data_IF_742581214447
#
_entry.id   IF_742581214447
#
_cell.length_a   1.000
_cell.length_b   1.000
_cell.length_c   1.000
_cell.angle_alpha   90.00
_cell.angle_beta   90.00
_cell.angle_gamma   90.00
#
_symmetry.space_group_name_H-M   'P 1'
#
loop_
_entity.id
_entity.type
_entity.pdbx_description
1 polymer ?
#
# COMPACT_ATOMS: atom_id res chain seq x y z
N UNK A 1 41.08 -19.39 1.10
CA UNK A 1 40.49 -18.81 1.47
C UNK A 1 40.85 -17.02 1.08
N UNK A 2 39.72 -16.71 0.05
CA UNK A 2 40.70 -14.67 0.05
C UNK A 2 39.44 -14.12 1.17
N UNK A 3 40.67 -13.06 1.70
CA UNK A 3 39.97 -11.77 2.67
C UNK A 3 39.25 -11.37 1.36
N UNK A 4 38.11 -11.80 0.86
CA UNK A 4 37.33 -10.38 0.23
C UNK A 4 37.42 -9.50 1.34
N UNK A 5 37.17 -8.12 0.60
CA UNK A 5 36.98 -6.72 2.05
C UNK A 5 35.66 -6.83 1.82
N UNK A 6 35.08 -6.54 3.22
CA UNK A 6 33.83 -6.28 3.43
C UNK A 6 32.91 -5.07 2.73
N UNK A 7 31.64 -5.86 2.36
CA UNK A 7 30.70 -4.81 1.56
C UNK A 7 30.24 -3.87 2.23
N UNK A 8 30.46 -2.55 1.64
CA UNK A 8 29.84 -1.43 2.63
C UNK A 8 28.30 -1.20 2.71
N UNK A 9 27.77 -1.56 2.01
CA UNK A 9 26.54 -1.95 2.09
C UNK A 9 26.10 -3.15 1.48
N UNK A 10 25.41 -3.97 2.09
CA UNK A 10 24.64 -5.15 1.77
C UNK A 10 22.98 -4.48 1.91
N UNK A 11 21.97 -5.02 0.72
CA UNK A 11 20.43 -4.69 1.21
C UNK A 11 20.12 -6.28 1.07
N UNK A 12 19.30 -6.31 2.12
CA UNK A 12 18.31 -7.52 1.53
C UNK A 12 16.42 -7.08 1.53
N UNK A 13 16.42 -7.79 0.12
CA UNK A 13 15.02 -7.58 -0.60
C UNK A 13 15.38 -6.48 -2.46
N UNK A 14 15.09 -7.22 -3.25
CA UNK A 14 15.03 -6.45 -4.22
C UNK A 14 14.07 -5.86 -4.61
N UNK A 15 12.87 -5.23 -3.98
CA UNK A 15 12.10 -4.58 -4.43
C UNK A 15 12.20 -2.95 -4.43
N UNK A 16 11.13 -2.39 -4.22
CA UNK A 16 10.95 -0.49 -4.58
C UNK A 16 11.99 0.13 -3.74
N UNK A 17 12.24 -0.08 -2.62
CA UNK A 17 12.61 0.35 -0.88
C UNK A 17 14.39 -0.16 -1.51
N UNK A 18 14.37 -1.36 -1.41
CA UNK A 18 16.16 -1.57 -1.71
C UNK A 18 16.81 -1.23 -2.97
N UNK A 19 16.37 -1.27 -4.05
CA UNK A 19 16.65 -0.63 -4.81
C UNK A 19 17.45 0.92 -4.97
N UNK A 20 15.97 1.40 -4.45
CA UNK A 20 16.42 3.00 -4.24
C UNK A 20 17.09 3.54 -3.18
N UNK A 21 17.16 2.91 -2.42
CA UNK A 21 18.14 2.97 -1.16
C UNK A 21 20.12 2.11 -1.44
N UNK A 22 20.14 1.04 -2.51
CA UNK A 22 21.30 0.97 -3.39
C UNK A 22 21.93 1.82 -3.99
N UNK A 23 20.72 2.28 -5.22
CA UNK A 23 21.33 3.39 -5.95
C UNK A 23 21.62 4.68 -5.08
N UNK A 24 20.95 5.11 -4.32
CA UNK A 24 21.53 6.59 -3.51
C UNK A 24 22.63 6.17 -2.80
N UNK A 25 22.94 5.16 -2.09
CA UNK A 25 24.36 4.90 -1.21
C UNK A 25 25.33 5.02 -2.63
N UNK A 26 25.19 3.70 -3.51
CA UNK A 26 26.51 4.18 -4.14
C UNK A 26 26.34 5.36 -5.63
N UNK A 27 25.35 6.16 -5.75
CA UNK A 27 25.66 7.60 -5.76
C UNK A 27 26.44 8.48 -5.11
N UNK A 28 26.19 8.31 -4.48
CA UNK A 28 26.53 9.43 -3.08
C UNK A 28 28.06 8.70 -2.58
N UNK A 29 27.91 7.52 -2.66
CA UNK A 29 29.55 7.25 -1.83
C UNK A 29 30.55 6.58 -3.35
N UNK A 30 30.50 7.14 -4.19
CA UNK A 30 31.24 6.54 -5.78
C UNK A 30 32.25 5.84 -5.11
N UNK A 31 32.28 4.50 -5.49
CA UNK A 31 33.19 3.36 -5.19
C UNK A 31 32.88 2.46 -4.44
N UNK A 32 31.98 2.80 -3.35
CA UNK A 32 31.26 1.85 -2.64
C UNK A 32 30.74 0.64 -2.93
N UNK A 33 31.13 -0.55 -2.31
CA UNK A 33 31.02 -1.58 -2.74
C UNK A 33 29.31 -2.26 -2.32
N UNK A 34 28.22 -1.78 -3.00
CA UNK A 34 26.78 -2.24 -2.82
C UNK A 34 26.39 -3.60 -3.50
N UNK A 35 25.76 -4.23 -2.42
CA UNK A 35 24.99 -5.64 -2.72
C UNK A 35 23.44 -5.61 -2.37
N UNK A 36 22.44 -6.13 -3.93
CA UNK A 36 21.52 -6.56 -3.14
C UNK A 36 21.33 -8.12 -3.40
N UNK A 37 20.80 -8.25 -2.28
CA UNK A 37 20.16 -9.90 -2.47
C UNK A 37 18.90 -9.87 -2.05
N UNK A 38 17.96 -10.61 -3.44
CA UNK A 38 16.92 -11.00 -4.07
C UNK A 38 16.45 -12.33 -4.09
N UNK A 39 15.43 -12.70 -2.95
CA UNK A 39 15.21 -14.37 -2.47
C UNK A 39 15.16 -14.68 -3.93
N UNK A 40 14.15 -14.15 -4.61
CA UNK A 40 13.59 -14.74 -6.21
C UNK A 40 14.22 -14.65 -7.15
N UNK A 41 13.85 -15.23 -8.07
CA UNK A 41 14.48 -14.94 -9.85
C UNK A 41 14.35 -13.60 -10.09
N UNK A 42 13.13 -13.06 -9.98
CA UNK A 42 12.68 -11.58 -10.67
C UNK A 42 12.89 -10.40 -9.53
N UNK A 43 13.02 -9.27 -9.39
CA UNK A 43 13.13 -8.39 -8.76
C UNK A 43 12.01 -7.34 -9.47
N UNK A 44 11.50 -6.67 -7.63
CA UNK A 44 10.55 -5.62 -8.11
C UNK A 44 8.88 -5.95 -8.56
N UNK A 45 8.73 -7.14 -8.25
CA UNK A 45 7.83 -7.83 -8.49
C UNK A 45 5.95 -6.83 -7.64
N UNK A 46 6.30 -6.08 -7.14
CA UNK A 46 5.11 -5.54 -6.33
C UNK A 46 5.13 -4.17 -7.10
N UNK A 47 6.02 -4.09 -7.90
CA UNK A 47 5.84 -3.04 -9.01
C UNK A 47 5.21 -3.27 -10.31
N UNK A 48 5.54 -4.12 -10.66
CA UNK A 48 4.98 -4.95 -11.94
C UNK A 48 4.04 -4.85 -12.21
N UNK A 49 2.88 -5.42 -10.43
CA UNK A 49 1.50 -5.51 -10.80
C UNK A 49 1.00 -4.57 -10.59
N UNK A 50 1.45 -3.35 -9.53
CA UNK A 50 0.70 -2.37 -9.11
C UNK A 50 -0.25 -1.60 -9.71
N UNK A 51 -0.89 -0.60 -9.73
CA UNK A 51 -1.97 0.14 -10.31
C UNK A 51 -2.56 -0.64 -11.41
N UNK A 52 -2.56 -2.17 -11.62
CA UNK A 52 -3.14 -3.02 -12.78
C UNK A 52 -1.98 -2.97 -14.06
N UNK A 53 -0.60 -2.88 -13.96
CA UNK A 53 0.61 -2.90 -14.16
C UNK A 53 1.26 -1.91 -15.20
N UNK A 54 0.63 -0.86 -14.37
CA UNK A 54 1.24 0.71 -14.63
C UNK A 54 1.65 1.27 -13.70
N UNK A 55 2.39 0.54 -12.65
CA UNK A 55 2.86 1.19 -11.46
C UNK A 55 2.39 2.70 -11.01
N UNK A 56 1.43 3.12 -9.83
CA UNK A 56 1.24 3.95 -9.52
C UNK A 56 2.44 4.59 -8.34
N UNK A 57 3.69 5.12 -9.23
CA UNK A 57 4.79 5.39 -8.51
C UNK A 57 4.71 6.23 -7.51
N UNK A 58 3.37 7.15 -7.40
CA UNK A 58 3.31 8.78 -5.92
C UNK A 58 1.98 8.91 -6.31
N UNK A 59 2.04 9.83 -5.43
CA UNK A 59 0.19 10.65 -5.74
C UNK A 59 0.74 12.13 -5.90
N UNK A 60 0.18 13.02 -6.49
CA UNK A 60 0.30 14.82 -6.62
C UNK A 60 -0.36 15.20 -5.31
N UNK A 61 0.49 14.81 -4.39
CA UNK A 61 0.12 15.34 -3.11
C UNK A 61 1.73 15.93 -2.40
N UNK A 62 2.46 16.79 -3.05
CA UNK A 62 3.34 17.40 -2.87
C UNK A 62 3.79 18.23 -1.19
N UNK A 63 2.98 18.62 0.16
CA UNK A 63 2.86 18.97 1.16
C UNK A 63 3.38 17.83 1.75
N UNK A 64 3.92 17.66 2.94
CA UNK A 64 4.61 16.91 3.63
C UNK A 64 3.82 16.47 4.56
N UNK A 65 3.09 17.51 5.52
CA UNK A 65 1.88 17.63 6.44
C UNK A 65 0.73 16.53 5.56
N UNK A 66 0.00 17.29 4.57
CA UNK A 66 -1.17 16.22 3.95
C UNK A 66 -0.84 15.19 3.29
N UNK A 67 0.72 14.90 2.49
CA UNK A 67 0.96 13.60 2.83
C UNK A 67 0.71 12.41 3.66
N UNK A 68 0.99 13.04 5.17
CA UNK A 68 0.96 12.02 5.67
C UNK A 68 -0.01 11.39 6.30
N UNK A 69 -1.50 12.51 6.12
CA UNK A 69 -3.17 12.08 6.14
C UNK A 69 -3.10 10.80 5.52
N UNK A 70 -2.26 10.24 4.44
CA UNK A 70 -2.95 9.21 3.60
C UNK A 70 -2.48 7.89 4.58
N UNK A 71 -1.55 7.88 5.51
CA UNK A 71 -0.84 6.99 6.07
C UNK A 71 -1.67 6.16 7.41
N UNK A 72 -2.16 5.15 7.66
CA UNK A 72 -3.08 4.72 8.90
C UNK A 72 -2.39 4.61 10.23
N UNK A 73 -0.87 4.08 9.50
CA UNK A 73 0.16 4.02 10.23
C UNK A 73 1.20 4.72 10.29
N UNK A 74 1.81 5.72 10.91
CA UNK A 74 3.52 5.61 10.91
C UNK A 74 2.98 7.12 10.33
N UNK A 75 1.86 7.69 9.78
CA UNK A 75 1.93 8.78 9.41
C UNK A 75 2.61 10.22 9.99
N UNK A 76 2.58 9.89 11.58
CA UNK A 76 3.28 11.18 12.01
C UNK A 76 4.82 10.87 12.31
N UNK A 77 5.73 10.28 11.94
CA UNK A 77 6.78 9.80 11.88
C UNK A 77 7.39 10.19 10.32
N UNK A 78 6.44 9.84 9.29
CA UNK A 78 7.24 10.09 8.29
C UNK A 78 7.13 11.70 7.55
N UNK A 79 6.44 12.80 8.62
CA UNK A 79 6.39 14.24 8.19
C UNK A 79 7.86 14.46 8.62
N UNK A 80 8.96 14.47 9.08
CA UNK A 80 10.17 14.77 8.68
C UNK A 80 11.09 13.95 7.93
N UNK A 81 10.76 13.03 7.30
CA UNK A 81 10.99 12.14 6.13
C UNK A 81 10.35 12.76 4.73
N UNK A 82 8.94 13.10 4.96
CA UNK A 82 9.00 14.00 3.59
C UNK A 82 9.33 15.15 3.35
N UNK A 83 9.95 15.97 4.25
CA UNK A 83 10.36 16.93 4.26
C UNK A 83 11.18 17.08 3.93
N UNK A 84 12.52 15.94 3.67
CA UNK A 84 13.89 15.38 3.26
C UNK A 84 13.57 15.31 2.01
N UNK A 85 12.50 14.58 1.39
CA UNK A 85 12.31 13.72 0.64
C UNK A 85 10.58 13.12 0.17
N UNK A 86 10.04 14.42 -0.47
CA UNK A 86 8.76 14.18 -0.54
C UNK A 86 8.38 13.36 -2.00
N UNK A 87 7.09 13.39 -2.27
CA UNK A 87 6.34 13.28 -3.56
C UNK A 87 7.14 13.96 -4.88
N UNK A 88 7.21 15.06 -4.56
CA UNK A 88 8.27 15.92 -5.76
C UNK A 88 9.78 15.55 -6.12
N UNK A 89 10.57 15.16 -4.91
CA UNK A 89 11.39 14.55 -5.11
C UNK A 89 11.25 13.55 -6.13
N UNK A 90 10.76 12.49 -5.44
CA UNK A 90 10.56 11.67 -6.46
C UNK A 90 10.31 11.53 -7.42
N UNK A 91 9.26 12.23 -8.49
CA UNK A 91 9.08 12.80 -9.29
C UNK A 91 9.96 13.33 -10.20
N UNK A 92 10.87 14.45 -9.84
CA UNK A 92 11.97 15.12 -10.28
C UNK A 92 13.23 13.80 -10.57
N UNK A 93 13.12 13.26 -9.56
CA UNK A 93 14.13 11.68 -9.54
C UNK A 93 14.10 10.95 -10.66
N UNK A 94 12.49 10.59 -11.10
CA UNK A 94 12.44 9.68 -12.33
C UNK A 94 12.38 10.66 -13.83
N UNK A 95 12.26 12.06 -13.20
CA UNK A 95 12.06 13.18 -14.53
C UNK A 95 13.85 12.95 -15.28
N UNK A 96 14.47 13.29 -14.26
CA UNK A 96 15.62 13.24 -14.92
C UNK A 96 16.74 11.82 -15.09
N UNK A 97 16.10 11.32 -14.95
CA UNK A 97 16.37 9.45 -15.45
C UNK A 97 15.77 8.93 -16.75
N UNK A 98 14.83 10.19 -17.48
CA UNK A 98 14.00 10.18 -18.65
C UNK A 98 12.99 9.40 -19.03
N UNK A 99 11.99 9.24 -17.20
CA UNK A 99 10.60 8.78 -17.05
C UNK A 99 9.53 10.01 -16.54
N UNK A 100 8.88 10.02 -17.95
CA UNK A 100 8.05 11.27 -17.53
C UNK A 100 6.79 10.62 -16.54
N UNK A 101 6.28 11.17 -15.40
CA UNK A 101 4.96 10.90 -15.13
C UNK A 101 3.75 11.74 -15.27
N UNK A 102 2.46 11.03 -15.56
CA UNK A 102 1.01 11.89 -15.77
C UNK A 102 0.84 11.75 -14.41
N UNK A 103 -0.60 12.79 -14.21
CA UNK A 103 -1.75 12.94 -13.12
C UNK A 103 -2.47 12.38 -13.43
N UNK A 104 -3.15 11.71 -12.76
CA UNK A 104 -4.75 11.31 -12.83
C UNK A 104 -5.62 12.23 -12.19
N UNK A 105 -6.66 11.97 -12.67
CA UNK A 105 -8.02 13.21 -12.07
C UNK A 105 -7.69 13.49 -10.25
N UNK A 106 -7.19 11.79 -10.09
CA UNK A 106 -7.67 11.47 -8.28
C UNK A 106 -6.16 11.67 -7.91
N UNK A 107 -5.08 12.31 -8.34
CA UNK A 107 -3.94 12.62 -7.90
C UNK A 107 -2.97 11.59 -8.20
N UNK A 108 -3.54 10.74 -8.55
CA UNK A 108 -2.42 9.25 -8.70
C UNK A 108 -1.56 9.54 -9.50
N UNK A 109 -0.38 9.05 -9.79
CA UNK A 109 0.75 9.51 -10.56
C UNK A 109 1.57 8.28 -11.21
N UNK A 110 1.06 7.65 -12.37
CA UNK A 110 1.91 6.62 -13.33
C UNK A 110 2.54 7.14 -14.55
N UNK A 111 3.71 6.70 -14.83
CA UNK A 111 4.42 6.99 -16.47
C UNK A 111 3.75 6.74 -17.70
N UNK A 112 4.32 8.14 -18.27
CA UNK A 112 3.62 8.09 -19.17
C UNK A 112 2.94 7.10 -20.51
N UNK A 113 4.15 6.23 -20.36
CA UNK A 113 4.12 4.79 -20.59
C UNK A 113 2.84 4.14 -20.43
N UNK A 114 1.80 3.98 -19.71
CA UNK A 114 1.16 3.24 -18.60
C UNK A 114 1.68 1.98 -18.51
N UNK A 115 2.81 1.82 -18.16
CA UNK A 115 3.89 0.18 -17.97
C UNK A 115 4.46 0.42 -16.98
N UNK A 116 4.27 -0.92 -15.89
CA UNK A 116 5.46 -0.47 -14.96
C UNK A 116 6.85 -1.16 -15.62
N UNK A 117 6.83 -1.55 -16.39
CA UNK A 117 8.18 -2.10 -17.22
C UNK A 117 9.33 -1.05 -16.96
N UNK A 118 8.46 0.04 -18.04
CA UNK A 118 9.06 1.69 -17.64
C UNK A 118 9.97 1.94 -16.33
N UNK A 119 9.49 1.57 -15.49
CA UNK A 119 9.56 1.93 -13.60
C UNK A 119 10.99 1.05 -13.39
N UNK A 120 10.53 -0.47 -14.04
CA UNK A 120 11.67 -1.31 -13.76
C UNK A 120 12.59 -1.21 -14.22
N UNK A 121 13.00 -0.50 -15.78
CA UNK A 121 14.05 -0.72 -16.76
C UNK A 121 14.77 0.62 -16.47
N UNK A 122 14.48 1.84 -15.83
CA UNK A 122 14.71 3.02 -14.91
C UNK A 122 15.15 2.28 -13.71
N UNK A 123 15.40 1.43 -12.40
CA UNK A 123 15.64 1.28 -11.41
C UNK A 123 16.91 0.23 -11.77
N UNK A 124 16.70 -0.72 -12.40
CA UNK A 124 17.33 -1.31 -12.71
C UNK A 124 19.07 -1.06 -13.76
N UNK A 125 18.13 -0.31 -14.50
CA UNK A 125 19.62 1.20 -15.02
C UNK A 125 19.95 1.60 -14.43
N UNK A 126 19.76 2.21 -13.72
CA UNK A 126 20.32 3.03 -12.24
C UNK A 126 21.41 2.43 -11.30
N UNK A 127 21.00 1.22 -11.24
CA UNK A 127 21.49 0.01 -10.49
C UNK A 127 22.86 -0.04 -10.76
N UNK A 128 22.89 -0.19 -12.40
CA UNK A 128 23.77 -0.79 -13.09
C UNK A 128 25.17 -0.11 -12.98
N UNK A 129 24.79 1.64 -13.51
CA UNK A 129 25.14 2.29 -13.92
C UNK A 129 25.94 3.37 -12.72
N UNK A 130 25.39 2.95 -11.66
CA UNK A 130 25.84 2.90 -10.12
C UNK A 130 26.96 2.31 -10.06
N UNK A 131 26.50 0.78 -10.20
CA UNK A 131 27.84 0.08 -9.59
C UNK A 131 27.29 -1.05 -8.98
N UNK A 132 26.01 -1.16 -8.64
CA UNK A 132 25.56 -1.71 -7.55
C UNK A 132 25.44 -3.39 -8.22
N UNK A 133 25.98 -4.54 -7.29
CA UNK A 133 25.85 -5.71 -7.66
C UNK A 133 24.67 -5.91 -7.18
N UNK A 134 23.85 -6.78 -8.16
CA UNK A 134 22.38 -7.85 -7.44
C UNK A 134 22.55 -9.28 -8.00
N UNK A 135 22.36 -9.95 -6.82
CA UNK A 135 22.27 -11.22 -6.62
C UNK A 135 21.05 -11.56 -6.43
N UNK A 136 20.24 -12.31 -7.61
CA UNK A 136 18.57 -13.19 -7.57
C UNK A 136 19.11 -14.30 -7.31
N UNK A 137 17.43 -15.26 -6.83
CA UNK A 137 17.82 -16.22 -5.80
C UNK A 137 18.72 -16.55 -5.21
N UNK A 138 19.00 -15.51 -4.22
CA UNK A 138 19.57 -15.83 -3.02
C UNK A 138 18.83 -15.39 -2.00
N UNK A 139 18.43 -16.43 -0.96
CA UNK A 139 17.32 -16.31 -0.03
C UNK A 139 18.49 -15.64 1.39
N UNK A 140 18.42 -14.46 2.04
CA UNK A 140 19.43 -14.69 3.83
C UNK A 140 18.45 -15.55 4.59
N UNK A 141 19.03 -16.12 5.20
CA UNK A 141 18.59 -17.14 6.10
C UNK A 141 19.22 -16.78 7.50
N UNK A 142 20.06 -16.52 8.00
CA UNK A 142 20.69 -15.60 9.03
C UNK A 142 21.60 -14.23 8.69
N UNK A 143 21.73 -13.28 10.18
CA UNK A 143 22.03 -12.81 10.20
C UNK A 143 22.64 -12.62 11.47
N UNK A 144 24.62 -12.38 11.43
CA UNK A 144 24.59 -11.89 12.83
C UNK A 144 25.44 -10.36 13.12
N UNK A 145 25.47 -9.65 13.93
CA UNK A 145 25.93 -8.63 14.57
C UNK A 145 26.93 -8.93 15.33
N UNK A 146 28.55 -8.80 14.78
CA UNK A 146 29.19 -8.88 15.57
C UNK A 146 30.07 -7.83 15.91
N UNK A 147 30.35 -7.48 17.19
CA UNK A 147 31.15 -6.02 17.69
C UNK A 147 32.71 -6.34 17.10
N UNK A 148 33.14 -4.89 16.58
CA UNK A 148 34.74 -5.27 15.89
C UNK A 148 35.97 -6.01 16.49
N UNK A 149 35.88 -6.47 17.71
CA UNK A 149 36.96 -6.69 18.31
C UNK A 149 38.14 -7.82 17.46
N UNK A 150 37.21 -8.28 16.46
CA UNK A 150 38.28 -9.17 15.42
C UNK A 150 38.71 -8.35 14.10
N UNK A 151 38.46 -7.28 13.92
CA UNK A 151 39.05 -6.83 12.61
C UNK A 151 40.14 -5.23 13.36
N UNK A 152 41.51 -5.45 13.35
CA UNK A 152 42.09 -4.38 13.36
C UNK A 152 42.50 -3.21 12.51
N UNK A 153 42.02 -1.75 13.43
CA UNK A 153 41.65 -0.66 12.68
C UNK A 153 41.03 -0.10 12.65
N UNK A 154 39.23 -0.43 13.15
CA UNK A 154 38.14 0.33 13.34
C UNK A 154 37.57 -0.37 15.03
N UNK A 155 38.17 0.56 15.99
CA UNK A 155 37.31 0.92 17.21
C UNK A 155 35.93 1.23 17.17
N UNK A 156 35.31 0.34 17.41
CA UNK A 156 33.34 0.17 18.11
C UNK A 156 32.64 0.04 16.47
N UNK A 157 33.46 -0.37 15.47
CA UNK A 157 32.51 -0.38 14.08
C UNK A 157 31.60 -1.80 14.31
N UNK A 158 30.07 -1.88 14.42
CA UNK A 158 29.54 -3.13 13.89
C UNK A 158 29.60 -4.00 12.41
N UNK A 159 30.08 -5.37 12.40
CA UNK A 159 30.58 -6.02 11.10
C UNK A 159 29.31 -6.97 11.02
N UNK A 160 28.23 -6.74 10.35
CA UNK A 160 27.78 -7.96 9.99
C UNK A 160 27.88 -9.12 9.38
N UNK A 161 27.46 -10.60 9.58
CA UNK A 161 27.64 -11.67 8.89
C UNK A 161 26.29 -12.03 8.43
N UNK A 162 26.36 -12.08 7.05
CA UNK A 162 24.84 -12.56 6.65
C UNK A 162 25.48 -13.76 5.59
N UNK A 163 23.99 -14.89 5.74
CA UNK A 163 24.32 -15.79 5.28
C UNK A 163 23.27 -16.41 4.56
N UNK A 164 23.78 -16.87 3.26
CA UNK A 164 22.42 -17.08 2.61
C UNK A 164 22.26 -18.63 2.33
N UNK A 165 21.09 -18.96 1.61
CA UNK A 165 20.29 -20.20 2.00
C UNK A 165 21.58 -21.11 1.23
N UNK A 166 23.05 -20.85 0.38
CA UNK A 166 23.92 -21.53 -0.10
C UNK A 166 24.62 -21.72 0.45
N UNK A 167 25.00 -21.19 1.89
CA UNK A 167 25.79 -21.33 2.56
C UNK A 167 26.96 -20.24 2.35
N UNK A 168 26.92 -19.39 1.27
CA UNK A 168 28.16 -18.15 1.37
C UNK A 168 27.86 -17.40 2.60
N UNK A 169 28.57 -16.54 3.33
CA UNK A 169 28.62 -15.94 4.04
C UNK A 169 29.63 -14.65 3.88
N UNK A 170 28.29 -13.49 4.02
CA UNK A 170 29.24 -12.25 3.19
C UNK A 170 29.17 -10.93 4.62
N UNK A 171 30.20 -10.32 4.38
CA UNK A 171 30.65 -9.63 5.50
C UNK A 171 29.96 -8.27 4.87
N UNK A 172 29.31 -7.37 5.77
CA UNK A 172 29.16 -5.67 5.56
C UNK A 172 29.34 -5.02 6.90
N UNK A 173 29.77 -3.91 6.27
CA UNK A 173 29.65 -2.79 7.40
C UNK A 173 28.29 -2.37 7.65
N UNK A 174 27.79 -2.03 6.55
CA UNK A 174 25.95 -1.76 6.95
C UNK A 174 24.97 -2.56 5.99
N UNK A 175 24.04 -2.59 6.64
CA UNK A 175 23.00 -3.90 6.20
C UNK A 175 21.74 -3.24 6.61
N UNK A 176 20.87 -2.98 4.99
CA UNK A 176 19.88 -2.43 4.75
C UNK A 176 18.44 -3.68 4.91
N UNK A 177 17.80 -4.16 5.30
CA UNK A 177 16.48 -4.45 5.69
C UNK A 177 15.12 -3.99 5.00
N UNK A 178 15.47 -4.17 3.48
CA UNK A 178 14.58 -3.64 2.33
C UNK A 178 13.41 -5.45 1.89
N UNK A 179 13.23 -5.90 3.11
CA UNK A 179 12.33 -7.22 2.98
C UNK A 179 10.79 -7.27 2.31
N UNK A 180 10.66 -5.88 2.41
CA UNK A 180 8.68 -6.05 2.39
C UNK A 180 7.71 -6.13 3.62
N UNK A 181 6.72 -6.26 2.90
CA UNK A 181 5.92 -6.99 4.66
C UNK A 181 6.37 -7.90 4.92
N UNK A 182 5.86 -7.98 6.47
CA UNK A 182 7.18 -8.90 7.61
C UNK A 182 5.95 -10.19 7.61
N UNK A 183 4.73 -10.49 6.65
CA UNK A 183 4.32 -11.81 7.08
C UNK A 183 5.14 -13.01 6.73
N UNK A 184 5.58 -12.78 5.63
CA UNK A 184 7.11 -14.01 4.72
C UNK A 184 7.90 -13.79 6.30
N UNK A 185 7.78 -15.12 6.79
CA UNK A 185 8.62 -14.98 8.24
C UNK A 185 10.04 -14.64 7.95
N UNK A 186 10.87 -15.01 6.55
CA UNK A 186 12.01 -14.34 6.88
C UNK A 186 12.85 -12.98 7.36
N UNK A 187 11.63 -12.08 6.46
CA UNK A 187 11.86 -10.41 7.17
C UNK A 187 11.71 -10.26 8.42
N UNK A 188 10.44 -11.22 9.12
CA UNK A 188 10.38 -10.67 10.58
C UNK A 188 11.62 -11.40 11.49
N UNK A 189 11.85 -12.78 10.87
CA UNK A 189 13.14 -13.27 11.95
C UNK A 189 14.34 -12.62 12.06
N UNK A 190 14.64 -12.18 10.67
CA UNK A 190 15.62 -11.29 10.41
C UNK A 190 15.88 -9.80 11.42
N UNK A 191 14.93 -9.09 11.63
CA UNK A 191 14.46 -7.95 12.37
C UNK A 191 14.54 -8.62 13.85
N UNK A 192 13.99 -9.80 14.02
CA UNK A 192 13.97 -9.82 15.52
C UNK A 192 15.26 -10.50 15.92
N UNK A 193 15.88 -11.24 15.41
CA UNK A 193 17.34 -11.81 15.52
C UNK A 193 18.52 -11.18 15.93
N UNK A 194 17.82 -9.33 15.78
CA UNK A 194 18.76 -8.51 15.60
C UNK A 194 18.44 -7.32 16.64
N UNK A 195 17.07 -7.93 17.71
CA UNK A 195 16.62 -7.54 18.56
C UNK A 195 15.93 -6.38 18.36
N UNK A 196 14.92 -6.38 17.53
CA UNK A 196 14.18 -5.58 17.09
C UNK A 196 12.72 -5.98 17.55
N UNK A 197 11.54 -5.69 18.47
CA UNK A 197 10.46 -5.88 18.41
C UNK A 197 9.13 -5.12 17.34
N UNK A 198 8.44 -6.42 16.73
CA UNK A 198 7.20 -5.92 15.54
C UNK A 198 6.19 -6.28 16.12
N UNK A 199 5.63 -4.79 15.55
CA UNK A 199 4.08 -4.87 16.53
C UNK A 199 3.30 -5.95 15.05
N UNK A 200 2.51 -7.20 15.53
CA UNK A 200 2.00 -8.28 14.44
C UNK A 200 1.23 -7.54 13.60
N UNK A 201 1.61 -8.14 12.36
CA UNK A 201 0.72 -8.31 11.19
C UNK A 201 -0.21 -8.84 10.97
N UNK A 202 -0.97 -7.88 10.56
CA UNK A 202 -2.32 -7.93 9.81
C UNK A 202 -2.60 -7.09 8.12
N UNK A 203 -3.01 -7.74 7.64
CA UNK A 203 -3.98 -7.89 6.09
C UNK A 203 -4.50 -6.13 6.03
N UNK A 204 -3.87 -5.19 4.96
CA UNK A 204 -4.03 -3.68 5.22
C UNK A 204 -4.82 -3.84 3.43
N UNK A 205 -5.37 -2.88 3.29
CA UNK A 205 -6.09 -2.71 1.84
C UNK A 205 -6.79 -3.91 1.40
N UNK A 206 -8.00 -4.61 1.75
CA UNK A 206 -8.43 -5.99 1.72
C UNK A 206 -9.74 -5.82 0.74
N UNK A 207 -10.37 -6.64 -0.01
CA UNK A 207 -12.17 -6.36 -0.25
C UNK A 207 -12.83 -7.37 0.39
N UNK A 208 -13.93 -6.86 0.88
CA UNK A 208 -15.21 -7.56 1.49
C UNK A 208 -15.79 -8.75 0.78
N UNK A 209 -15.96 -10.05 1.44
CA UNK A 209 -16.60 -10.94 0.97
C UNK A 209 -17.88 -10.85 1.51
N UNK A 210 -18.81 -10.80 1.25
CA UNK A 210 -20.32 -10.36 1.01
C UNK A 210 -21.25 -11.32 -0.08
N UNK A 211 -21.92 -12.36 0.91
CA UNK A 211 -22.94 -12.86 -0.18
C UNK A 211 -24.42 -12.49 0.21
N UNK A 212 -24.66 -11.21 -0.66
CA UNK A 212 -26.03 -10.97 -0.67
C UNK A 212 -26.99 -10.84 -1.76
N UNK A 213 -27.80 -11.04 -1.61
CA UNK A 213 -29.09 -11.04 -3.08
C UNK A 213 -29.02 -9.60 -4.15
N UNK A 214 -28.89 -8.16 -3.37
CA UNK A 214 -28.66 -7.32 -4.18
C UNK A 214 -27.67 -6.78 -4.45
N UNK A 215 -26.16 -7.99 -4.22
CA UNK A 215 -25.01 -7.80 -4.98
C UNK A 215 -25.43 -8.60 -6.86
N UNK A 216 -26.10 -9.79 -5.97
CA UNK A 216 -26.02 -10.96 -7.20
C UNK A 216 -26.14 -10.64 -8.56
N UNK A 217 -24.62 -11.38 -9.75
CA UNK A 217 -25.37 -10.81 -10.61
C UNK A 217 -24.76 -9.73 -11.26
N UNK A 218 -24.46 -8.88 -10.23
CA UNK A 218 -24.03 -7.81 -10.40
C UNK A 218 -21.98 -7.04 -10.70
N UNK A 219 -21.16 -8.54 -10.50
CA UNK A 219 -19.84 -7.98 -11.12
C UNK A 219 -19.82 -7.04 -11.69
N UNK A 220 -18.56 -6.38 -11.63
CA UNK A 220 -18.13 -5.19 -12.84
C UNK A 220 -18.89 -3.71 -12.38
N UNK A 221 -20.17 -4.00 -11.56
CA UNK A 221 -20.82 -2.55 -11.68
C UNK A 221 -20.01 -1.75 -10.64
N UNK A 222 -19.62 -0.77 -11.06
CA UNK A 222 -19.15 0.51 -10.28
C UNK A 222 -20.11 1.63 -9.62
N UNK A 223 -19.77 2.40 -8.27
CA UNK A 223 -20.48 3.18 -8.24
C UNK A 223 -19.30 4.24 -7.97
N UNK A 224 -19.24 5.43 -8.49
CA UNK A 224 -17.96 6.55 -8.53
C UNK A 224 -18.29 7.04 -7.38
N UNK A 225 -19.48 7.34 -6.50
CA UNK A 225 -19.58 8.50 -5.53
C UNK A 225 -20.36 7.49 -4.19
N UNK A 226 -19.51 6.91 -3.58
CA UNK A 226 -20.30 5.89 -2.59
C UNK A 226 -19.38 6.30 -1.27
N UNK A 227 -19.72 5.95 0.06
CA UNK A 227 -19.61 6.07 1.52
C UNK A 227 -20.16 4.69 1.87
N UNK A 228 -19.02 4.25 2.68
CA UNK A 228 -19.02 3.22 3.57
C UNK A 228 -18.37 3.00 5.14
N UNK A 229 -19.34 2.75 5.90
CA UNK A 229 -19.09 2.78 7.62
C UNK A 229 -19.27 1.60 8.34
N UNK A 230 -18.19 1.44 8.68
CA UNK A 230 -18.44 -0.05 10.00
C UNK A 230 -19.54 0.66 10.98
N UNK A 231 -20.18 -0.49 11.07
CA UNK A 231 -20.98 -0.71 12.46
C UNK A 231 -20.65 -0.50 13.45
N UNK A 232 -20.56 -0.24 14.58
CA UNK A 232 -20.46 0.34 16.26
C UNK A 232 -19.44 0.88 16.26
N UNK A 233 -18.21 1.42 15.36
CA UNK A 233 -17.35 2.34 15.40
C UNK A 233 -17.78 4.01 14.61
N UNK A 234 -16.50 4.22 14.95
CA UNK A 234 -16.48 5.63 14.06
C UNK A 234 -15.59 5.80 13.02
N UNK A 235 -15.58 5.03 12.13
CA UNK A 235 -14.80 4.29 11.01
C UNK A 235 -15.80 4.83 9.59
N UNK A 236 -15.39 5.27 9.13
CA UNK A 236 -15.60 5.54 7.45
C UNK A 236 -14.51 6.08 6.43
N UNK A 237 -15.15 5.71 5.07
CA UNK A 237 -14.58 6.06 3.82
C UNK A 237 -15.30 6.40 2.89
N UNK A 238 -14.95 7.10 2.23
CA UNK A 238 -15.55 8.04 0.86
C UNK A 238 -14.51 7.38 -0.65
N UNK A 239 -15.44 7.02 -1.73
CA UNK A 239 -14.45 6.52 -2.55
C UNK A 239 -15.39 5.87 -3.54
N UNK A 240 -14.91 5.67 -4.92
CA UNK A 240 -15.81 4.43 -5.90
C UNK A 240 -16.00 3.20 -5.12
N UNK A 241 -16.86 2.63 -5.02
CA UNK A 241 -16.83 0.88 -4.70
C UNK A 241 -17.33 0.46 -6.26
N UNK A 242 -16.58 -1.20 -6.21
CA UNK A 242 -16.94 -2.02 -7.00
C UNK A 242 -17.33 -3.29 -6.43
N UNK A 243 -18.45 -3.74 -7.41
CA UNK A 243 -19.45 -5.19 -7.10
C UNK A 243 -18.37 -6.23 -7.77
N UNK A 244 -17.52 -7.27 -7.03
CA UNK A 244 -17.05 -8.14 -7.68
C UNK A 244 -17.98 -9.15 -7.11
N UNK A 245 -17.02 -10.87 -8.08
CA UNK A 245 -18.02 -11.99 -7.68
C UNK A 245 -17.94 -12.19 -6.26
N UNK A 246 -17.08 -11.88 -5.38
CA UNK A 246 -17.07 -12.31 -3.73
C UNK A 246 -18.08 -11.29 -3.19
N UNK A 247 -18.01 -10.36 -3.40
CA UNK A 247 -18.86 -8.60 -2.08
C UNK A 247 -18.55 -7.86 -2.85
N UNK A 248 -17.40 -6.79 -2.33
CA UNK A 248 -17.43 -5.36 -2.52
C UNK A 248 -15.62 -5.31 -2.67
N UNK A 249 -15.22 -4.51 -3.24
CA UNK A 249 -13.70 -4.01 -3.35
C UNK A 249 -14.04 -2.55 -3.88
N UNK A 250 -12.87 -1.62 -4.39
CA UNK A 250 -12.78 -0.53 -4.81
C UNK A 250 -12.34 0.22 -3.98
N UNK A 251 -11.75 1.74 -4.14
CA UNK A 251 -11.12 2.88 -3.47
C UNK A 251 -11.85 2.78 -1.80
N UNK A 252 -13.14 2.85 -2.67
CA UNK A 252 -13.75 3.27 -0.61
C UNK A 252 -13.76 1.92 0.08
N UNK A 253 -14.02 0.96 -0.32
CA UNK A 253 -13.72 -0.31 0.73
C UNK A 253 -12.03 -0.55 0.98
N UNK A 254 -11.03 -0.15 0.19
CA UNK A 254 -9.62 -0.48 0.77
C UNK A 254 -9.25 0.68 1.29
N UNK A 255 -9.80 1.62 1.08
CA UNK A 255 -9.41 3.06 2.33
C UNK A 255 -10.09 2.35 4.12
N UNK A 256 -11.29 2.24 3.80
CA UNK A 256 -12.05 1.53 5.08
C UNK A 256 -10.79 0.61 5.72
N UNK A 257 -10.54 -0.42 4.79
CA UNK A 257 -10.19 -1.52 5.36
C UNK A 257 -8.68 -1.36 5.79
N UNK A 258 -7.59 -0.49 5.10
CA UNK A 258 -6.42 0.03 5.68
C UNK A 258 -6.64 0.86 7.25
N UNK A 259 -7.27 1.78 7.44
CA UNK A 259 -7.98 2.44 8.26
C UNK A 259 -8.18 1.39 9.90
N UNK A 260 -9.29 0.44 8.96
CA UNK A 260 -9.57 -0.59 10.40
C UNK A 260 -8.84 -1.48 10.16
N UNK A 261 -7.93 -1.71 9.88
CA UNK A 261 -7.05 -2.91 9.75
C UNK A 261 -7.08 -4.05 10.94
N UNK A 262 -6.69 -3.48 12.16
CA UNK A 262 -6.44 -4.08 13.10
C UNK A 262 -7.76 -4.27 13.90
N UNK A 263 -8.59 -3.50 14.06
CA UNK A 263 -10.05 -3.77 14.24
C UNK A 263 -10.63 -5.03 13.63
N UNK A 264 -10.54 -4.80 12.10
CA UNK A 264 -11.41 -6.13 11.39
C UNK A 264 -10.67 -6.98 11.90
N UNK A 265 -9.62 -7.11 11.77
CA UNK A 265 -9.00 -8.46 12.41
C UNK A 265 -9.14 -9.29 13.49
N UNK A 266 -9.79 -8.06 14.56
CA UNK A 266 -10.06 -8.52 15.67
C UNK A 266 -11.69 -9.05 15.83
N UNK A 267 -12.14 -8.42 14.61
CA UNK A 267 -13.57 -8.95 14.50
C UNK A 267 -13.60 -10.25 13.76
N UNK A 268 -12.27 -10.89 13.50
CA UNK A 268 -11.71 -12.40 12.67
C UNK A 268 -12.84 -11.86 11.06
N UNK A 269 -12.91 -10.66 10.84
CA UNK A 269 -13.25 -9.73 9.71
C UNK A 269 -14.72 -10.13 9.60
N UNK A 270 -15.16 -10.49 10.06
CA UNK A 270 -16.90 -10.70 10.42
C UNK A 270 -17.73 -9.47 10.70
N UNK A 271 -18.29 -8.75 10.12
CA UNK A 271 -18.80 -7.40 10.49
C UNK A 271 -19.68 -7.02 9.48
N UNK A 272 -20.70 -5.94 10.42
CA UNK A 272 -21.74 -5.09 9.40
C UNK A 272 -20.90 -3.90 8.70
N UNK A 273 -21.43 -3.54 7.58
CA UNK A 273 -21.13 -2.12 6.97
C UNK A 273 -22.28 -1.75 6.34
N UNK A 274 -22.46 -0.53 6.67
CA UNK A 274 -23.63 0.87 6.11
C UNK A 274 -23.04 1.51 4.96
N UNK A 275 -23.79 1.11 3.91
CA UNK A 275 -23.60 1.84 2.28
C UNK A 275 -24.47 2.85 2.23
N UNK A 276 -24.02 4.26 1.89
CA UNK A 276 -24.83 5.31 1.47
C UNK A 276 -24.11 5.28 -0.44
N UNK A 277 -24.93 4.73 -1.12
CA UNK A 277 -24.41 4.74 -2.56
C UNK A 277 -24.90 6.14 -2.91
N UNK A 278 -25.21 7.26 -2.32
CA UNK A 278 -25.86 8.26 -2.57
C UNK A 278 -25.32 9.25 -1.76
N UNK A 279 -24.25 9.59 -1.24
CA UNK A 279 -23.77 10.95 -0.38
C UNK A 279 -23.80 11.85 0.21
N UNK A 280 -23.65 12.60 -1.21
CA UNK A 280 -24.04 13.97 -1.65
C UNK A 280 -25.71 14.44 -2.57
N UNK A 281 -26.44 13.61 -2.25
CA UNK A 281 -27.75 13.63 -2.92
C UNK A 281 -29.05 13.72 -2.13
N UNK A 282 -29.91 14.45 -1.86
CA UNK A 282 -31.14 14.42 -1.09
C UNK A 282 -32.01 13.27 -1.59
N UNK A 283 -31.80 11.99 -1.28
CA UNK A 283 -32.72 10.82 -1.86
C UNK A 283 -34.18 10.48 -1.91
N UNK A 284 -34.57 10.97 -0.85
CA UNK A 284 -36.14 11.02 -0.35
C UNK A 284 -36.84 12.63 -1.29
N UNK A 285 -36.61 13.73 -1.56
CA UNK A 285 -36.39 14.52 -2.22
C UNK A 285 -36.78 14.10 -3.82
N UNK A 286 -35.70 13.62 -4.11
CA UNK A 286 -35.74 13.56 -5.57
C UNK A 286 -36.52 12.28 -5.93
N UNK A 287 -37.04 11.40 -5.02
CA UNK A 287 -37.65 10.07 -4.93
C UNK A 287 -39.25 10.32 -5.47
N UNK A 288 -39.73 11.80 -4.42
CA UNK A 288 -40.86 12.29 -4.01
C UNK A 288 -41.27 13.03 -5.46
N UNK A 289 -39.88 13.75 -6.18
CA UNK A 289 -40.30 14.47 -7.11
C UNK A 289 -40.48 13.53 -8.36
N UNK A 290 -39.70 12.41 -8.41
CA UNK A 290 -39.36 11.66 -9.90
C UNK A 290 -41.48 10.80 -9.59
N UNK A 291 -41.78 10.98 -8.56
CA UNK A 291 -43.41 10.25 -8.48
C UNK A 291 -44.63 11.11 -8.69
N UNK A 292 -44.24 12.33 -8.11
CA UNK A 292 -45.29 13.81 -8.70
C UNK A 292 -44.66 14.14 -10.42
N UNK A 293 -43.64 13.97 -10.86
CA UNK A 293 -43.91 14.15 -12.25
C UNK A 293 -43.35 13.27 -12.81
N UNK A 294 -43.69 11.97 -13.04
CA UNK A 294 -43.40 11.38 -13.75
C UNK A 294 -44.06 9.73 -13.43
N UNK A 295 -44.87 9.92 -12.89
CA UNK A 295 -45.84 8.67 -12.32
C UNK A 295 -46.20 7.82 -13.30
N UNK A 296 -46.23 7.82 -14.51
CA UNK A 296 -46.41 6.40 -15.23
C UNK A 296 -45.20 5.79 -15.43
N UNK A 297 -44.47 6.06 -15.62
CA UNK A 297 -42.91 5.53 -15.51
C UNK A 297 -42.79 4.24 -14.72
N UNK A 298 -41.80 3.60 -14.63
CA UNK A 298 -41.66 1.76 -14.13
C UNK A 298 -40.37 2.51 -13.19
N UNK A 299 -40.75 2.18 -12.28
CA UNK A 299 -39.43 2.65 -10.88
C UNK A 299 -38.49 1.96 -11.37
N UNK A 300 -38.64 0.41 -11.33
CA UNK A 300 -37.10 -0.36 -11.57
C UNK A 300 -36.42 0.22 -12.95
N UNK A 301 -37.24 0.91 -14.05
CA UNK A 301 -36.73 0.86 -15.10
C UNK A 301 -35.34 2.05 -15.22
N UNK A 302 -35.73 2.98 -14.43
CA UNK A 302 -34.27 3.90 -14.53
C UNK A 302 -34.21 4.68 -13.11
N UNK A 303 -32.81 4.93 -12.47
CA UNK A 303 -32.61 5.58 -11.55
C UNK A 303 -33.40 7.11 -11.96
N UNK A 304 -33.09 7.59 -10.95
CA UNK A 304 -33.74 9.12 -11.19
C UNK A 304 -32.22 10.15 -10.80
N UNK A 305 -31.35 9.17 -10.32
CA UNK A 305 -29.64 9.44 -10.19
C UNK A 305 -28.91 9.72 -11.25
N UNK A 306 -28.13 10.60 -11.77
CA UNK A 306 -27.40 10.30 -12.72
C UNK A 306 -26.44 9.83 -12.89
N UNK A 307 -25.94 9.25 -13.49
CA UNK A 307 -24.74 7.86 -13.63
C UNK A 307 -25.04 6.62 -12.81
N UNK A 308 -26.03 6.85 -11.77
CA UNK A 308 -25.96 5.60 -10.94
C UNK A 308 -26.90 4.67 -11.48
N UNK A 309 -26.36 3.66 -11.48
CA UNK A 309 -25.96 1.95 -12.36
C UNK A 309 -27.72 1.33 -12.62
N UNK A 310 -28.05 1.29 -13.61
CA UNK A 310 -29.54 0.42 -14.33
C UNK A 310 -29.59 -0.90 -13.10
N UNK A 311 -28.34 -1.89 -13.05
CA UNK A 311 -28.63 -3.21 -12.43
C UNK A 311 -28.56 -2.95 -10.94
N UNK A 312 -27.66 -2.49 -10.72
CA UNK A 312 -28.28 -1.96 -9.31
C UNK A 312 -29.15 -1.49 -8.62
N UNK A 313 -29.47 0.00 -9.24
CA UNK A 313 -30.83 0.67 -9.06
C UNK A 313 -32.18 -0.96 -8.92
N UNK A 314 -32.09 -1.72 -9.97
CA UNK A 314 -33.03 -2.59 -10.04
C UNK A 314 -33.26 -3.28 -8.95
N UNK A 315 -31.89 -4.00 -8.75
CA UNK A 315 -32.30 -4.84 -6.83
C UNK A 315 -32.20 -4.29 -5.93
N UNK A 316 -31.76 -2.92 -5.84
CA UNK A 316 -31.99 -2.58 -4.76
C UNK A 316 -34.08 -1.59 -4.42
N UNK A 317 -34.23 -1.86 -5.19
CA UNK A 317 -35.84 -1.43 -6.02
C UNK A 317 -36.63 -2.73 -5.55
N UNK A 318 -36.28 -3.94 -5.75
CA UNK A 318 -36.36 -4.82 -5.53
C UNK A 318 -36.19 -5.63 -4.19
N UNK A 319 -35.25 -5.24 -3.61
CA UNK A 319 -35.28 -5.19 -2.50
C UNK A 319 -35.83 -4.10 -0.99
N UNK A 320 -36.66 -3.36 -1.66
CA UNK A 320 -37.31 -2.66 -1.45
C UNK A 320 -38.44 -3.34 -0.95
N UNK A 321 -38.88 -3.96 -1.47
CA UNK A 321 -40.29 -4.64 -2.01
C UNK A 321 -41.08 -4.05 -2.81
N UNK A 322 -40.41 -3.34 -4.36
CA UNK A 322 -40.58 -2.93 -5.18
C UNK A 322 -41.36 -3.83 -6.59
N UNK A 323 -42.29 -3.87 -6.84
CA UNK A 323 -42.29 -5.21 -8.19
C UNK A 323 -41.81 -4.84 -8.97
N UNK A 324 -41.33 -5.41 -10.37
CA UNK A 324 -40.24 -4.71 -11.01
C UNK A 324 -41.48 -4.03 -12.57
N UNK A 325 -42.82 -4.38 -12.76
CA UNK A 325 -43.60 -3.30 -13.44
C UNK A 325 -44.49 -2.08 -12.67
N UNK A 326 -44.15 -2.09 -11.01
CA UNK A 326 -44.75 -0.98 -10.32
C UNK A 326 -44.42 0.70 -10.90
N UNK A 327 -44.99 0.92 -11.21
CA UNK A 327 -44.90 2.88 -11.71
C UNK A 327 -45.06 3.26 -10.43
N UNK A 328 -44.22 4.33 -10.55
CA UNK A 328 -44.07 5.89 -9.70
C UNK A 328 -45.02 6.10 -8.89
N UNK A 329 -46.61 6.34 -9.59
CA UNK A 329 -47.29 6.80 -9.15
C UNK A 329 -48.77 5.97 -8.31
N UNK A 330 -48.00 4.36 -8.09
CA UNK A 330 -48.30 3.22 -7.29
C UNK A 330 -47.80 3.17 -6.19
N UNK A 331 -45.70 3.74 -6.30
CA UNK A 331 -45.25 3.39 -5.21
C UNK A 331 -46.18 4.34 -3.81
N UNK A 332 -46.24 3.91 -2.77
CA UNK A 332 -46.16 3.81 -1.17
C UNK A 332 -45.37 5.07 -0.50
N UNK A 333 -45.97 5.51 0.62
CA UNK A 333 -44.92 6.40 1.15
C UNK A 333 -43.70 5.33 1.78
N UNK A 334 -44.30 3.86 2.28
CA UNK A 334 -43.48 3.16 2.92
C UNK A 334 -42.42 2.65 2.11
N UNK A 335 -43.10 2.20 0.63
CA UNK A 335 -41.71 1.46 -0.29
C UNK A 335 -40.35 2.65 -0.58
N UNK A 336 -40.95 4.15 -0.51
CA UNK A 336 -40.12 5.34 -0.89
C UNK A 336 -39.06 5.22 0.27
N UNK A 337 -39.71 5.13 1.84
CA UNK A 337 -38.88 4.89 2.50
C UNK A 337 -37.82 4.08 2.86
N UNK A 338 -38.02 2.86 2.19
CA UNK A 338 -37.41 2.06 2.07
C UNK A 338 -36.90 1.73 1.57
N UNK A 339 -37.01 1.96 -0.20
CA UNK A 339 -36.00 2.46 -0.99
C UNK A 339 -34.47 3.27 -0.54
N UNK A 340 -35.62 4.61 -0.09
CA UNK A 340 -34.24 5.84 0.47
C UNK A 340 -33.58 5.39 1.51
N UNK A 341 -33.71 4.47 2.40
CA UNK A 341 -32.98 3.59 3.55
C UNK A 341 -32.50 2.50 2.73
N UNK A 342 -32.32 2.00 1.70
CA UNK A 342 -31.90 1.11 0.93
C UNK A 342 -30.14 1.92 0.08
N UNK A 343 -30.60 2.89 -0.06
CA UNK A 343 -29.84 3.84 -0.97
C UNK A 343 -29.13 4.63 -0.05
N UNK A 344 -29.50 5.08 0.97
CA UNK A 344 -28.06 5.79 1.86
C UNK A 344 -28.03 5.16 3.28
N UNK A 345 -28.53 3.96 3.24
CA UNK A 345 -27.66 3.52 4.68
C UNK A 345 -28.24 2.13 4.64
N UNK A 346 -28.35 1.18 3.65
CA UNK A 346 -28.18 -0.48 3.53
C UNK A 346 -26.85 -0.95 4.17
N UNK A 347 -27.58 -1.92 4.91
CA UNK A 347 -26.18 -2.98 5.67
C UNK A 347 -26.51 -4.00 5.05
N UNK A 348 -25.07 -4.37 5.26
CA UNK A 348 -24.22 -5.66 4.25
C UNK A 348 -23.26 -6.23 5.08
N UNK A 349 -23.30 -7.68 5.51
CA UNK A 349 -23.02 -8.69 6.36
C UNK A 349 -21.57 -8.81 5.56
N UNK A 350 -20.25 -8.57 5.99
CA UNK A 350 -19.14 -9.01 5.26
C UNK A 350 -18.71 -10.50 6.24
N UNK A 351 -18.87 -11.51 5.42
CA UNK A 351 -18.49 -12.83 5.84
C UNK A 351 -16.72 -12.93 6.20
N UNK A 352 -15.71 -12.32 5.43
CA UNK A 352 -14.38 -12.57 5.55
C UNK A 352 -13.60 -11.32 4.87
N UNK A 353 -12.49 -11.36 4.47
CA UNK A 353 -12.04 -11.01 3.50
C UNK A 353 -11.52 -11.62 2.35
N UNK A 354 -11.30 -11.03 0.69
CA UNK A 354 -11.04 -11.58 -0.53
C UNK A 354 -9.64 -11.96 0.06
N UNK A 355 -9.58 -13.95 -0.24
CA UNK A 355 -8.45 -14.24 0.18
C UNK A 355 -7.38 -13.98 -1.08
N UNK A 356 -7.77 -13.34 -2.30
CA UNK A 356 -5.93 -13.36 -2.97
C UNK A 356 -4.69 -13.13 -2.40
N UNK A 357 -4.35 -13.93 -3.30
CA UNK A 357 -2.99 -14.22 -2.79
C UNK A 357 -1.95 -13.52 -2.72
N UNK A 358 -2.73 -12.23 -3.72
CA UNK A 358 -1.73 -10.63 -3.53
C UNK A 358 -1.84 -9.54 -2.43
N UNK A 359 -1.92 -9.77 -1.09
CA UNK A 359 -1.70 -8.85 0.03
C UNK A 359 -1.05 -7.74 -0.75
N UNK A 360 -1.78 -6.80 -1.44
CA UNK A 360 -1.72 -4.99 -1.25
C UNK A 360 -0.45 -4.95 -0.61
N UNK A 361 -0.93 -4.50 1.22
CA UNK A 361 -0.29 -4.22 2.32
C UNK A 361 -0.24 -5.11 2.93
N UNK A 362 0.66 -4.85 3.75
CA UNK A 362 1.19 -5.24 5.22
C UNK A 362 0.44 -4.17 6.34
N UNK A 363 0.02 -4.34 7.44
CA UNK A 363 -0.10 -3.18 8.70
C UNK A 363 0.74 -4.08 9.88
N UNK A 364 1.78 -3.16 10.20
CA UNK A 364 2.93 -3.77 11.26
C UNK A 364 4.00 -3.88 10.87
N UNK A 365 5.17 -4.31 11.62
CA UNK A 365 6.24 -4.49 11.10
C UNK A 365 7.76 -3.81 11.87
N UNK A 366 8.09 -3.34 11.91
CA UNK A 366 9.51 -3.09 13.12
C UNK A 366 8.89 -1.99 13.78
N UNK A 367 8.94 -1.49 15.36
CA UNK A 367 8.41 -0.49 15.82
C UNK A 367 9.05 0.64 15.26
N UNK A 368 8.51 1.93 15.51
CA UNK A 368 9.04 2.86 14.81
C UNK A 368 9.92 3.53 15.92
N UNK A 369 9.69 3.54 17.17
CA UNK A 369 10.72 4.06 18.13
C UNK A 369 11.67 3.62 18.28
N UNK A 370 12.20 2.20 17.77
CA UNK A 370 13.04 1.59 17.32
C UNK A 370 14.74 1.90 16.29
N UNK A 371 13.81 2.48 15.54
CA UNK A 371 14.22 3.14 14.26
C UNK A 371 14.34 5.15 14.73
N UNK A 372 15.54 5.66 13.94
CA UNK A 372 15.66 6.66 13.63
C UNK A 372 15.29 7.30 12.26
N UNK A 373 13.67 7.78 12.75
CA UNK A 373 13.17 8.22 11.50
C UNK A 373 13.84 9.57 10.22
N UNK A 374 15.04 9.89 11.04
CA UNK A 374 16.05 11.03 10.14
C UNK A 374 16.89 10.00 8.91
N UNK A 375 17.63 9.01 9.44
CA UNK A 375 18.44 8.05 8.91
C UNK A 375 18.12 6.61 8.80
N UNK A 376 16.69 6.29 8.92
CA UNK A 376 16.15 5.00 9.43
C UNK A 376 16.75 3.82 9.66
N UNK A 377 18.01 4.83 11.00
CA UNK A 377 19.16 3.54 11.21
C UNK A 377 18.29 3.08 12.42
N UNK A 378 18.63 1.56 12.87
CA UNK A 378 18.40 1.43 14.08
C UNK A 378 18.95 1.91 15.24
N UNK A 379 18.08 2.19 16.11
CA UNK A 379 18.35 2.94 17.47
C UNK A 379 19.02 1.73 18.35
N UNK A 380 19.13 0.57 17.74
CA UNK A 380 19.50 -0.89 18.84
C UNK A 380 20.75 -1.46 18.16
N UNK A 381 20.57 -1.84 17.47
CA UNK A 381 21.89 -2.25 16.40
C UNK A 381 22.73 -0.80 15.05
N UNK A 382 23.68 -0.63 15.70
CA UNK A 382 24.48 0.10 15.01
C UNK A 382 24.80 -0.28 13.38
N UNK A 383 24.43 0.41 12.45
CA UNK A 383 25.04 0.18 11.16
C UNK A 383 23.69 -0.61 10.49
N UNK A 384 22.83 -1.08 11.50
CA UNK A 384 21.68 -1.53 10.81
C UNK A 384 20.41 -0.35 10.13
N UNK A 385 19.99 -0.56 9.27
CA UNK A 385 19.17 0.26 8.60
C UNK A 385 17.67 -0.26 8.35
N UNK A 386 16.36 -0.08 8.35
CA UNK A 386 15.66 -0.35 7.82
C UNK A 386 14.54 0.72 6.13
N UNK A 387 14.22 0.12 5.39
CA UNK A 387 13.31 0.84 4.59
C UNK A 387 12.17 -0.05 3.78
N UNK A 388 10.84 0.88 3.83
CA UNK A 388 9.57 0.34 2.88
C UNK A 388 8.96 -0.36 4.06
N UNK A 389 8.07 -1.09 3.58
CA UNK A 389 7.14 -1.71 4.14
C UNK A 389 7.29 -2.81 5.85
N UNK A 390 8.72 -3.16 5.58
CA UNK A 390 9.34 -3.92 6.59
C UNK A 390 8.74 -3.17 8.15
N UNK A 391 9.09 -1.84 8.02
CA UNK A 391 8.82 -0.80 9.24
C UNK A 391 7.20 -0.47 9.46
N UNK A 392 7.04 -0.41 10.79
CA UNK A 392 4.92 -0.43 11.07
C UNK A 392 4.55 0.85 10.55
N UNK A 393 4.76 1.18 9.02
CA UNK A 393 3.99 2.11 8.03
C UNK A 393 3.59 1.24 7.15
N UNK A 394 1.88 1.90 6.49
CA UNK A 394 1.50 1.39 5.24
C UNK A 394 0.06 3.05 5.30
N UNK A 395 0.88 3.16 4.08
CA UNK A 395 -0.58 4.09 3.26
C UNK A 395 -2.06 3.28 2.58
N UNK A 396 -2.73 3.95 2.09
CA UNK A 396 -3.78 3.80 1.46
C UNK A 396 -3.43 3.45 0.44
N UNK A 397 -4.58 3.24 -0.59
CA UNK A 397 -4.21 3.10 -2.16
C UNK A 397 -4.21 4.76 -2.62
N UNK A 398 -3.19 4.42 -3.71
CA UNK A 398 -3.07 5.92 -4.60
C UNK A 398 -1.20 5.98 -4.74
N UNK A 399 -0.10 5.38 -4.49
CA UNK A 399 0.77 5.42 -4.26
C UNK A 399 2.04 5.73 -3.54
N UNK A 400 1.07 5.67 -2.41
CA UNK A 400 1.26 6.32 -0.74
C UNK A 400 2.85 5.02 -0.17
N UNK A 401 2.39 3.67 -0.26
CA UNK A 401 3.17 2.73 -0.12
C UNK A 401 4.51 2.98 -0.93
N UNK A 402 4.80 3.51 -2.34
CA UNK A 402 5.31 3.74 -2.99
C UNK A 402 6.12 4.60 -2.77
N UNK A 403 5.44 5.53 -2.15
CA UNK A 403 6.32 6.82 -1.80
C UNK A 403 6.89 6.94 -0.25
N UNK A 404 6.22 6.10 0.16
CA UNK A 404 7.17 5.61 1.84
C UNK A 404 8.72 4.93 1.27
N UNK A 405 8.14 3.89 0.62
CA UNK A 405 9.32 3.31 -0.18
C UNK A 405 10.55 3.81 -0.97
N UNK A 406 10.24 4.77 -1.56
CA UNK A 406 10.75 5.71 -2.34
C UNK A 406 11.71 6.54 -0.93
N UNK A 407 11.47 7.12 -0.05
CA UNK A 407 11.42 8.17 0.86
C UNK A 407 12.35 7.71 2.41
N UNK A 408 11.93 6.77 2.44
CA UNK A 408 12.66 5.38 3.34
C UNK A 408 14.08 5.07 2.41
N UNK A 409 14.03 4.53 1.37
CA UNK A 409 14.80 4.01 0.60
C UNK A 409 16.08 4.89 0.71
N UNK A 410 15.67 6.43 0.01
CA UNK A 410 16.81 7.52 -0.13
C UNK A 410 17.02 7.79 1.44
N UNK A 411 16.68 8.01 1.71
CA UNK A 411 17.33 8.20 3.45
C UNK A 411 18.17 7.23 4.22
N UNK A 412 17.92 5.75 3.92
CA UNK A 412 18.51 4.92 4.44
C UNK A 412 20.01 4.68 3.54
N UNK A 413 19.77 4.97 2.56
CA UNK A 413 20.92 4.84 1.52
C UNK A 413 21.85 5.96 1.52
N UNK A 414 21.50 7.12 1.75
CA UNK A 414 21.97 8.12 2.24
C UNK A 414 23.00 8.44 3.57
N UNK A 415 22.25 7.36 4.53
CA UNK A 415 22.65 7.49 6.01
C UNK A 415 24.28 6.42 6.01
N UNK A 416 23.85 5.43 4.96
CA UNK A 416 24.60 4.17 5.22
C UNK A 416 25.67 4.87 3.89
N UNK A 417 25.87 6.13 3.11
CA UNK A 417 26.95 6.26 2.04
C UNK A 417 27.74 7.26 2.89
N UNK A 418 27.02 8.19 4.03
CA UNK A 418 28.08 8.61 4.90
C UNK A 418 29.22 7.88 6.00
N UNK A 419 28.87 6.69 6.20
CA UNK A 419 29.58 5.66 6.75
C UNK A 419 30.56 5.46 6.46
N UNK A 420 30.29 5.23 4.62
CA UNK A 420 31.53 4.86 3.96
C UNK A 420 32.62 5.58 3.61
N UNK A 421 32.23 6.83 4.08
CA UNK A 421 33.41 8.13 3.71
C UNK A 421 33.94 8.19 4.28
N UNK A 422 33.94 8.63 6.08
CA UNK A 422 34.72 7.96 7.17
C UNK A 422 35.23 7.05 7.77
#
# INVERSE_FOLDING_TARGET
>A
MSNQDPWDLVVIGGGAAGFFAAITCAEKAPGAAVLILEKTAHTLGKVKISGGGRCNVTHACFEAKALTEHYPRGGKSLIGPFHRWGAQDTVNWFQERGVELKTEADGRMFPTTDSSQTIIDCLQSSAQKAGVILKTSTAVVSVTADEADDVPDTIGDTVFTVTTNTGEKLKTRSLLLATGGTRLASGARLSESLGHELVPNVPSLFAFNIDDDRLESLAGVSVANASVSLMGIKLQAKGPLLITHHGLSGPGILKLSAWGARHLHQLNYQFTVSINWLPDVNVAQTLNQERSHHGKRKVCGRAPFEHFPKRLWKRLCIASGIADDCIWSQLSKENIRRLSQELIGGQFEVLGKSINKDEFVTCGGVKLNDVNMTTLQSKITAGLYFAGEVLDIDGITGGFNFQNAWTTGHLAGTAAAGKTQG
#
